data_IF_463101158250
#
_entry.id   IF_463101158250
#
_cell.length_a   1.000
_cell.length_b   1.000
_cell.length_c   1.000
_cell.angle_alpha   90.00
_cell.angle_beta   90.00
_cell.angle_gamma   90.00
#
_symmetry.space_group_name_H-M   'P 1'
#
loop_
_entity.id
_entity.type
_entity.pdbx_description
1 polymer ?
#
# COMPACT_ATOMS: atom_id res chain seq x y z
N UNK A 1 23.44 63.77 -23.02
CA UNK A 1 23.59 61.52 -23.01
C UNK A 1 23.40 61.23 -21.73
N UNK A 2 21.85 60.87 -22.17
CA UNK A 2 21.05 59.98 -21.55
C UNK A 2 21.28 58.51 -21.15
N UNK A 3 22.27 57.78 -19.77
CA UNK A 3 22.28 56.25 -19.75
C UNK A 3 21.33 55.77 -19.11
N UNK A 4 20.33 54.83 -20.45
CA UNK A 4 19.54 54.38 -19.77
C UNK A 4 20.34 52.94 -18.86
N UNK A 5 19.97 53.12 -17.92
CA UNK A 5 20.72 51.31 -16.96
C UNK A 5 19.37 50.58 -16.89
N UNK A 6 19.89 49.80 -17.71
CA UNK A 6 18.95 48.36 -18.00
C UNK A 6 18.43 47.31 -16.76
N UNK A 7 18.06 47.26 -16.11
CA UNK A 7 18.02 46.71 -14.66
C UNK A 7 17.22 45.90 -14.92
N UNK A 8 17.87 44.42 -15.78
CA UNK A 8 17.23 42.82 -15.55
C UNK A 8 16.97 42.23 -14.24
N UNK A 9 15.30 42.31 -14.06
CA UNK A 9 15.07 41.68 -12.50
C UNK A 9 15.19 40.34 -12.85
N UNK A 10 15.52 39.65 -11.67
CA UNK A 10 15.98 38.19 -11.85
C UNK A 10 14.21 37.54 -12.00
N UNK A 11 14.34 36.52 -13.17
CA UNK A 11 13.20 35.77 -13.37
C UNK A 11 13.63 34.85 -12.18
N UNK A 12 12.66 34.48 -11.25
CA UNK A 12 12.23 33.41 -10.41
C UNK A 12 11.83 32.54 -10.96
N UNK A 13 12.80 31.36 -11.46
CA UNK A 13 12.94 30.43 -12.43
C UNK A 13 12.35 29.35 -11.49
N UNK A 14 10.73 29.30 -11.79
CA UNK A 14 10.80 27.74 -10.35
C UNK A 14 11.18 26.85 -11.14
N UNK A 15 11.49 26.22 -10.41
CA UNK A 15 11.97 24.73 -10.31
C UNK A 15 11.78 23.74 -11.12
N UNK A 16 11.07 23.82 -12.35
CA UNK A 16 9.78 23.17 -13.21
C UNK A 16 10.12 21.38 -12.94
N UNK A 17 11.08 21.01 -12.64
CA UNK A 17 11.58 19.75 -12.33
C UNK A 17 11.06 19.07 -10.94
N UNK A 18 11.25 20.33 -9.76
CA UNK A 18 10.68 20.18 -8.09
C UNK A 18 9.17 19.94 -8.44
N UNK A 19 8.67 20.94 -9.35
CA UNK A 19 7.38 21.05 -9.46
C UNK A 19 6.41 19.72 -10.19
N UNK A 20 7.45 19.09 -11.21
CA UNK A 20 6.71 18.06 -11.59
C UNK A 20 6.61 16.57 -10.93
N UNK A 21 7.78 17.02 -9.88
CA UNK A 21 7.92 15.84 -8.86
C UNK A 21 7.10 15.78 -8.39
N UNK A 22 6.53 16.92 -7.49
CA UNK A 22 5.57 17.31 -6.45
C UNK A 22 4.28 16.72 -6.93
N UNK A 23 3.81 17.29 -8.73
CA UNK A 23 2.70 17.21 -8.93
C UNK A 23 2.32 15.67 -9.05
N UNK A 24 3.57 14.88 -9.85
CA UNK A 24 3.47 13.10 -10.07
C UNK A 24 3.02 12.42 -8.24
N UNK A 25 4.01 13.08 -6.94
CA UNK A 25 3.85 12.33 -6.05
C UNK A 25 2.21 12.52 -5.94
N UNK A 26 1.85 13.93 -6.29
CA UNK A 26 -0.29 13.98 -5.69
C UNK A 26 -0.38 13.04 -6.85
N UNK A 27 -0.34 12.51 -7.66
CA UNK A 27 -1.03 12.07 -8.50
C UNK A 27 -0.98 10.35 -8.00
N UNK A 28 0.15 9.89 -7.25
CA UNK A 28 0.61 8.74 -7.25
C UNK A 28 -0.26 8.63 -5.90
N UNK A 29 -0.06 9.64 -4.83
CA UNK A 29 -0.82 9.26 -3.68
C UNK A 29 -2.45 9.58 -3.47
N UNK A 30 -2.72 10.80 -4.82
CA UNK A 30 -4.39 10.46 -4.60
C UNK A 30 -4.84 9.17 -5.33
N UNK A 31 -4.29 8.38 -6.41
CA UNK A 31 -4.24 7.37 -6.90
C UNK A 31 -4.68 5.83 -5.52
N UNK A 32 -3.46 6.21 -4.96
CA UNK A 32 -3.07 5.04 -3.75
C UNK A 32 -4.72 5.23 -2.76
N UNK A 33 -4.79 6.37 -2.39
CA UNK A 33 -5.70 6.88 -1.36
C UNK A 33 -7.39 6.33 -2.36
N UNK A 34 -7.61 6.82 -3.55
CA UNK A 34 -8.63 6.45 -3.97
C UNK A 34 -8.80 5.11 -4.04
N UNK A 35 -8.11 3.95 -4.68
CA UNK A 35 -7.57 2.59 -4.43
C UNK A 35 -8.61 2.08 -3.08
N UNK A 36 -7.49 2.90 -2.35
CA UNK A 36 -7.54 2.22 -0.69
C UNK A 36 -8.90 2.72 -0.40
N UNK A 37 -9.72 3.66 -0.46
CA UNK A 37 -11.00 3.85 0.01
C UNK A 37 -12.16 3.09 -1.22
N UNK A 38 -11.96 2.50 -2.32
CA UNK A 38 -12.47 1.63 -3.14
C UNK A 38 -12.47 0.25 -2.48
N UNK A 39 -11.49 -0.46 -2.00
CA UNK A 39 -10.73 -1.57 -1.24
C UNK A 39 -11.94 -1.91 -0.27
N UNK A 40 -11.62 -0.85 1.02
CA UNK A 40 -11.96 -0.41 2.12
C UNK A 40 -14.04 -0.66 1.94
N UNK A 41 -14.12 -0.20 0.87
CA UNK A 41 -15.86 -0.02 0.71
C UNK A 41 -16.61 -1.27 0.10
N UNK A 42 -15.64 -2.27 -0.71
CA UNK A 42 -15.88 -3.32 -1.33
C UNK A 42 -15.53 -4.51 -0.30
N UNK A 43 -15.27 -4.53 0.66
CA UNK A 43 -14.88 -5.07 1.73
C UNK A 43 -15.83 -5.00 2.32
N UNK A 44 -16.02 -3.91 3.16
CA UNK A 44 -17.37 -3.62 4.02
C UNK A 44 -18.99 -4.06 2.99
N UNK A 45 -18.85 -4.08 1.81
CA UNK A 45 -20.28 -4.44 0.99
C UNK A 45 -20.59 -6.08 1.21
N UNK A 46 -19.24 -6.74 1.12
CA UNK A 46 -19.61 -8.12 0.37
C UNK A 46 -19.13 -8.99 1.41
N UNK A 47 -19.05 -7.92 2.73
CA UNK A 47 -18.32 -9.03 4.20
C UNK A 47 -17.40 -10.40 3.63
N UNK A 48 -16.29 -9.77 2.99
CA UNK A 48 -14.90 -11.26 2.57
C UNK A 48 -14.44 -11.54 3.89
N UNK A 49 -15.26 -11.03 5.08
CA UNK A 49 -14.02 -11.65 6.42
C UNK A 49 -13.76 -12.84 6.73
N UNK A 50 -14.56 -13.93 6.15
CA UNK A 50 -14.48 -15.46 6.76
C UNK A 50 -13.22 -15.91 5.65
N UNK A 51 -13.73 -15.78 5.05
CA UNK A 51 -13.08 -16.61 3.43
C UNK A 51 -11.35 -15.82 3.20
N UNK A 52 -11.54 -15.11 2.37
CA UNK A 52 -10.42 -14.37 1.94
C UNK A 52 -9.53 -13.58 2.81
N UNK A 53 -10.08 -12.77 3.67
CA UNK A 53 -8.92 -12.02 4.61
C UNK A 53 -8.94 -12.82 6.33
N UNK A 54 -9.85 -13.79 6.19
CA UNK A 54 -9.78 -14.78 7.53
C UNK A 54 -8.71 -15.28 7.23
N UNK A 55 -9.11 -16.79 6.12
CA UNK A 55 -7.94 -16.98 6.39
C UNK A 55 -6.55 -16.70 6.24
N UNK A 56 -5.94 -15.39 5.24
CA UNK A 56 -4.90 -15.08 5.82
C UNK A 56 -4.41 -14.45 6.89
N UNK A 57 -5.46 -13.73 7.41
CA UNK A 57 -4.64 -13.45 8.92
C UNK A 57 -4.93 -14.64 9.69
N UNK A 58 -5.43 -15.67 9.90
CA UNK A 58 -5.27 -16.86 10.40
C UNK A 58 -3.70 -17.48 9.96
N UNK A 59 -3.34 -17.32 8.96
CA UNK A 59 -2.09 -17.67 8.39
C UNK A 59 -1.23 -16.66 8.78
N UNK A 60 -1.40 -15.64 8.83
CA UNK A 60 -0.27 -14.82 9.45
C UNK A 60 -0.33 -14.94 10.95
N UNK A 61 -1.41 -15.06 11.56
CA UNK A 61 -1.21 -15.16 13.43
C UNK A 61 -0.54 -16.26 13.88
N UNK A 62 -1.00 -17.21 13.17
CA UNK A 62 -0.59 -18.72 13.38
C UNK A 62 1.26 -19.07 12.81
N UNK A 63 1.85 -17.80 11.93
CA UNK A 63 3.50 -17.97 11.36
C UNK A 63 4.00 -17.23 12.32
N UNK A 64 3.32 -16.33 13.21
CA UNK A 64 3.91 -15.40 14.23
C UNK A 64 3.75 -16.02 15.75
N UNK A 65 3.16 -17.14 15.87
CA UNK A 65 2.91 -17.72 16.77
C UNK A 65 4.07 -19.60 16.32
N UNK A 66 4.77 -19.38 15.72
CA UNK A 66 5.33 -20.90 14.83
C UNK A 66 4.87 -21.95 14.34
N UNK A 67 3.42 -21.85 13.72
CA UNK A 67 3.03 -22.57 13.23
C UNK A 67 2.95 -22.36 11.80
N UNK A 68 3.81 -21.97 10.62
CA UNK A 68 3.82 -21.70 9.88
C UNK A 68 2.71 -21.86 9.04
N UNK A 69 2.09 -20.77 8.42
CA UNK A 69 0.71 -20.58 7.26
C UNK A 69 -0.42 -21.72 7.48
N UNK A 70 -0.22 -21.94 8.86
CA UNK A 70 -1.23 -22.80 9.32
C UNK A 70 -2.70 -22.61 8.75
N UNK A 71 -3.62 -22.95 8.55
CA UNK A 71 -5.11 -22.68 8.35
C UNK A 71 -5.87 -23.73 8.48
N UNK A 72 -7.24 -23.38 9.34
CA UNK A 72 -8.34 -24.22 9.92
C UNK A 72 -9.47 -24.21 8.71
N UNK A 73 -9.62 -22.98 8.14
CA UNK A 73 -10.81 -22.03 7.82
C UNK A 73 -11.40 -22.44 6.28
N UNK A 74 -10.32 -23.35 5.63
CA UNK A 74 -10.70 -23.98 3.95
C UNK A 74 -10.48 -25.56 4.23
N UNK A 75 -11.73 -26.04 3.97
CA UNK A 75 -12.06 -27.32 3.54
C UNK A 75 -10.72 -28.07 2.72
N UNK A 76 -9.94 -28.89 2.90
CA UNK A 76 -9.16 -29.64 2.29
C UNK A 76 -7.88 -28.82 2.24
N UNK A 77 -7.41 -28.03 2.90
CA UNK A 77 -6.03 -27.68 2.98
C UNK A 77 -5.86 -27.17 4.56
N UNK A 78 -4.68 -27.86 4.93
CA UNK A 78 -4.43 -27.37 6.10
C UNK A 78 -2.93 -26.06 6.42
N UNK A 79 -2.42 -25.63 5.01
CA UNK A 79 -1.67 -24.79 5.16
C UNK A 79 -2.18 -23.76 4.06
N UNK A 80 -1.92 -22.47 4.03
CA UNK A 80 -2.40 -21.36 2.96
C UNK A 80 -1.47 -21.68 1.65
N UNK A 81 -0.16 -22.17 2.00
CA UNK A 81 0.82 -22.47 0.57
C UNK A 81 0.21 -23.41 -0.21
N UNK A 82 -0.42 -24.38 0.23
CA UNK A 82 -1.52 -25.05 -1.16
C UNK A 82 -2.53 -24.43 -1.30
N UNK A 83 -3.64 -23.23 -1.58
CA UNK A 83 -4.29 -22.30 -2.19
C UNK A 83 -3.66 -21.08 -2.68
N UNK A 84 -2.41 -20.88 -1.93
CA UNK A 84 -1.71 -19.44 -2.63
C UNK A 84 -0.26 -19.17 -2.22
N UNK A 85 0.78 -18.91 -2.89
CA UNK A 85 1.80 -18.90 -2.20
C UNK A 85 2.16 -17.24 -1.98
N UNK A 86 2.42 -16.84 -0.62
CA UNK A 86 2.46 -15.28 -0.38
C UNK A 86 3.53 -14.99 0.31
N UNK A 87 4.94 -15.04 -0.19
CA UNK A 87 6.00 -14.87 0.76
C UNK A 87 6.01 -13.53 1.87
N UNK A 88 5.31 -12.55 1.20
CA UNK A 88 5.40 -11.15 1.95
C UNK A 88 4.33 -11.43 3.35
N UNK A 89 3.94 -12.39 3.58
CA UNK A 89 3.06 -12.64 5.08
C UNK A 89 4.28 -13.22 5.32
N UNK A 90 5.43 -13.64 5.66
CA UNK A 90 6.52 -13.45 6.67
C UNK A 90 6.43 -12.52 7.41
N UNK A 91 7.09 -11.34 6.52
CA UNK A 91 7.67 -10.71 7.45
C UNK A 91 6.57 -9.85 7.72
N UNK A 92 5.25 -9.69 7.29
CA UNK A 92 3.97 -9.06 7.56
C UNK A 92 3.46 -9.82 9.18
N UNK A 93 4.07 -11.29 9.15
CA UNK A 93 3.78 -11.98 10.71
C UNK A 93 4.26 -11.40 11.68
N UNK A 94 5.03 -10.61 11.86
CA UNK A 94 6.34 -9.88 12.46
C UNK A 94 5.74 -8.81 13.36
N UNK A 95 4.73 -8.02 12.39
CA UNK A 95 3.29 -7.00 12.67
C UNK A 95 2.49 -7.64 13.78
N UNK A 96 2.60 -8.85 13.56
CA UNK A 96 1.60 -9.09 14.93
C UNK A 96 1.99 -9.78 16.07
N UNK A 97 3.39 -9.43 16.05
CA UNK A 97 3.69 -9.30 17.72
C UNK A 97 3.60 -8.45 18.79
N UNK A 98 3.43 -7.22 17.66
CA UNK A 98 3.18 -5.58 18.19
C UNK A 98 1.59 -5.91 18.91
#
# INVERSE_FOLDING_TARGET
MSHVSNTSQPRRRLNTSRLIRIFLALLIAGYAIFFSVQLLLHYYSFGSRALDLGNMGQAIWNTSRGNLFHQTNQPGATSRLSLHVEPILLPVSLLYLI
#
